data_IF_373586744055
#
_entry.id   IF_373586744055
#
_cell.length_a   1.000
_cell.length_b   1.000
_cell.length_c   1.000
_cell.angle_alpha   90.00
_cell.angle_beta   90.00
_cell.angle_gamma   90.00
#
_symmetry.space_group_name_H-M   'P 1'
#
loop_
_entity.id
_entity.type
_entity.pdbx_description
1 polymer ?
#
# COMPACT_ATOMS: atom_id res chain seq x y z
N UNK A 1 1.96 -25.22 -1.90
CA UNK A 1 2.25 -24.19 -1.28
C UNK A 1 1.19 -23.76 -0.74
N UNK A 2 1.30 -23.58 0.81
CA UNK A 2 -0.11 -22.61 1.18
C UNK A 2 -0.03 -21.53 1.19
N UNK A 3 -1.18 -20.63 0.64
CA UNK A 3 -1.35 -18.87 0.62
C UNK A 3 -2.20 -18.35 1.77
N UNK A 4 -1.78 -17.86 2.63
CA UNK A 4 -3.40 -16.90 3.49
C UNK A 4 -3.53 -15.87 2.60
N UNK A 5 -4.64 -14.75 3.04
CA UNK A 5 -4.70 -13.85 2.27
C UNK A 5 -5.16 -12.90 3.38
N UNK A 6 -5.22 -11.25 3.21
CA UNK A 6 -5.84 -10.22 4.36
C UNK A 6 -5.77 -9.16 3.60
N UNK A 7 -6.63 -7.80 3.75
CA UNK A 7 -7.04 -6.81 2.88
C UNK A 7 -6.75 -6.06 4.17
N UNK A 8 -6.38 -4.73 4.17
CA UNK A 8 -6.53 -3.56 4.70
C UNK A 8 -6.99 -2.10 3.70
N UNK A 9 -7.54 -1.46 4.57
CA UNK A 9 -7.98 -0.22 3.51
C UNK A 9 -7.64 1.09 3.98
N UNK A 10 -7.32 2.22 3.25
CA UNK A 10 -7.20 3.41 3.44
C UNK A 10 -8.05 4.24 2.79
N UNK A 11 -7.61 5.60 3.06
CA UNK A 11 -8.31 7.15 2.76
C UNK A 11 -7.36 8.02 2.21
N UNK A 12 -6.69 8.18 0.91
CA UNK A 12 -5.35 9.27 0.47
C UNK A 12 -6.51 9.84 -0.71
N UNK A 13 -5.16 11.02 -0.72
CA UNK A 13 -5.20 11.92 -1.90
C UNK A 13 -4.39 11.90 -2.44
N UNK A 14 -4.04 11.92 -4.22
CA UNK A 14 -2.94 11.67 -4.81
C UNK A 14 -3.42 12.68 -5.89
N UNK A 15 -2.19 12.82 -6.94
CA UNK A 15 -2.05 13.14 -8.42
C UNK A 15 -1.26 12.97 -9.11
N UNK A 16 -1.31 12.83 -10.39
CA UNK A 16 -0.61 12.55 -11.38
C UNK A 16 0.06 13.71 -11.98
N UNK A 17 0.93 13.95 -11.96
CA UNK A 17 2.08 14.78 -12.41
C UNK A 17 2.45 14.77 -13.76
N UNK A 18 1.89 15.52 -14.79
CA UNK A 18 2.56 15.79 -15.99
C UNK A 18 0.97 14.29 -16.77
N UNK A 19 0.25 14.52 -16.61
CA UNK A 19 -0.48 13.45 -16.89
C UNK A 19 -1.19 14.54 -17.67
N UNK A 20 -2.26 13.52 -18.82
CA UNK A 20 -2.92 14.66 -19.96
C UNK A 20 -4.26 13.99 -19.44
N UNK A 21 -4.75 14.31 -18.47
CA UNK A 21 -6.47 14.42 -17.79
C UNK A 21 -6.58 14.57 -16.64
N UNK A 22 -8.14 14.23 -16.02
CA UNK A 22 -8.70 14.64 -14.78
C UNK A 22 -7.73 14.53 -13.61
N UNK A 23 -6.94 13.29 -13.60
CA UNK A 23 -6.40 13.01 -12.55
C UNK A 23 -4.72 13.57 -12.26
N UNK A 24 -4.50 14.35 -12.92
CA UNK A 24 -3.16 15.42 -12.98
C UNK A 24 -3.99 16.58 -11.43
N UNK A 25 -5.36 16.13 -11.49
CA UNK A 25 -5.29 17.07 -10.24
C UNK A 25 -5.57 16.48 -8.92
N UNK A 26 -5.16 17.14 -7.78
CA UNK A 26 -5.67 16.37 -6.59
C UNK A 26 -6.95 15.85 -6.30
N UNK A 27 -7.02 14.22 -6.28
CA UNK A 27 -8.09 13.86 -6.09
C UNK A 27 -8.04 13.00 -4.98
N UNK A 28 -9.08 12.08 -4.33
CA UNK A 28 -8.99 11.13 -3.80
C UNK A 28 -10.13 9.98 -3.49
N UNK A 29 -9.43 8.91 -2.99
CA UNK A 29 -9.86 7.24 -3.37
C UNK A 29 -9.78 6.56 -2.54
N UNK A 30 -11.11 5.70 -1.47
CA UNK A 30 -10.58 4.62 -0.39
C UNK A 30 -9.83 3.77 -1.13
N UNK A 31 -9.04 3.01 -1.31
CA UNK A 31 -7.71 2.42 -1.50
C UNK A 31 -7.98 1.21 -1.01
N UNK A 32 -7.50 0.14 -1.33
CA UNK A 32 -7.78 -1.40 -0.62
C UNK A 32 -6.66 -1.75 -0.65
N UNK A 33 -5.30 -2.72 -0.09
CA UNK A 33 -4.53 -3.40 -0.09
C UNK A 33 -5.18 -4.67 -0.24
N UNK A 34 -4.55 -5.47 -0.84
CA UNK A 34 -4.61 -7.24 -0.07
C UNK A 34 -2.87 -7.71 -0.55
N UNK A 35 -2.90 -8.56 0.64
CA UNK A 35 -1.66 -9.46 0.45
C UNK A 35 -1.82 -11.06 0.56
N UNK A 36 -1.32 -11.25 -0.29
CA UNK A 36 -0.84 -12.68 -0.51
C UNK A 36 0.44 -13.47 0.18
N UNK A 37 0.22 -14.17 0.79
CA UNK A 37 1.77 -14.78 1.97
C UNK A 37 1.68 -16.21 1.86
N UNK A 38 2.57 -16.38 1.60
CA UNK A 38 2.58 -17.92 0.88
C UNK A 38 4.30 -18.53 2.18
N UNK A 39 3.45 -20.22 2.34
CA UNK A 39 4.49 -20.82 2.82
C UNK A 39 4.58 -22.58 2.31
N UNK A 40 5.71 -23.21 2.31
CA UNK A 40 5.29 -24.76 1.74
C UNK A 40 5.05 -25.27 2.90
N UNK A 41 4.99 -24.98 4.32
CA UNK A 41 4.92 -25.81 5.28
C UNK A 41 3.77 -24.73 6.40
N UNK A 42 3.44 -25.64 7.27
CA UNK A 42 2.94 -24.88 8.38
C UNK A 42 3.04 -25.55 9.84
N UNK A 43 2.70 -24.36 10.72
CA UNK A 43 3.35 -24.90 12.09
C UNK A 43 2.64 -26.34 12.67
N UNK A 44 3.57 -27.46 12.63
CA UNK A 44 3.54 -28.49 13.30
C UNK A 44 3.51 -28.62 14.83
N UNK A 45 3.36 -27.73 15.23
CA UNK A 45 3.29 -27.60 16.85
C UNK A 45 3.03 -26.71 17.67
N UNK A 46 3.04 -26.22 18.65
CA UNK A 46 3.02 -25.46 19.26
C UNK A 46 1.32 -24.66 19.19
N UNK A 47 0.97 -23.28 19.92
CA UNK A 47 0.13 -22.36 19.72
C UNK A 47 -0.78 -21.80 18.63
N UNK A 48 0.68 -22.12 17.67
CA UNK A 48 -0.09 -21.73 15.85
C UNK A 48 0.18 -22.80 14.91
N UNK A 49 0.06 -24.15 15.66
CA UNK A 49 0.25 -25.30 14.04
C UNK A 49 -1.40 -25.44 13.51
N UNK A 50 -0.98 -25.56 12.32
CA UNK A 50 -1.60 -25.70 11.68
C UNK A 50 -1.95 -24.06 10.91
N UNK A 51 -1.16 -23.48 11.18
CA UNK A 51 -1.25 -22.27 10.39
C UNK A 51 0.05 -21.82 9.71
N UNK A 52 -0.21 -20.57 8.73
CA UNK A 52 1.48 -20.43 7.76
C UNK A 52 1.95 -19.32 9.24
N UNK A 53 1.00 -18.18 9.20
CA UNK A 53 1.01 -17.18 10.19
C UNK A 53 -0.32 -16.72 10.61
N UNK A 54 -0.24 -16.21 11.79
CA UNK A 54 -2.04 -15.77 12.69
C UNK A 54 -2.45 -14.83 11.47
N UNK A 55 -3.32 -14.87 11.08
CA UNK A 55 -4.34 -13.77 10.08
C UNK A 55 -4.16 -12.53 11.00
N UNK A 56 -4.27 -12.87 12.19
CA UNK A 56 -4.32 -11.40 12.95
C UNK A 56 -3.11 -10.40 13.06
N UNK A 57 -1.65 -11.13 13.20
CA UNK A 57 -0.10 -10.83 12.78
C UNK A 57 -0.26 -10.25 11.11
N UNK A 58 -0.77 -11.32 10.51
CA UNK A 58 -0.63 -10.82 9.16
C UNK A 58 -1.62 -9.24 9.08
N UNK A 59 -2.28 -9.62 9.12
CA UNK A 59 -3.17 -8.06 8.96
C UNK A 59 -3.27 -6.92 10.01
N UNK A 60 -2.45 -7.26 11.02
CA UNK A 60 -1.51 -5.83 11.61
C UNK A 60 -0.79 -5.57 11.05
N UNK A 61 0.29 -5.95 10.26
CA UNK A 61 1.20 -5.95 10.22
C UNK A 61 1.11 -4.93 8.58
N UNK A 62 -0.02 -5.49 8.20
CA UNK A 62 -0.25 -4.61 6.86
C UNK A 62 -1.00 -3.52 7.14
N UNK A 63 -1.62 -3.16 7.94
CA UNK A 63 -2.64 -2.16 8.64
C UNK A 63 -1.60 -1.00 9.32
N UNK A 64 -0.45 -1.58 9.70
CA UNK A 64 0.64 -0.26 10.12
C UNK A 64 1.02 0.53 8.99
N UNK A 65 1.36 -0.33 7.66
CA UNK A 65 1.76 0.53 6.83
C UNK A 65 0.28 1.29 6.23
N UNK A 66 -0.78 0.69 5.94
CA UNK A 66 -1.72 1.27 5.69
C UNK A 66 -2.39 2.67 5.91
N UNK A 67 -2.18 2.75 7.42
CA UNK A 67 -2.12 3.50 8.18
C UNK A 67 -1.10 4.61 8.28
N UNK A 68 -0.01 4.98 7.82
CA UNK A 68 1.26 5.56 7.44
C UNK A 68 0.46 6.39 6.32
N UNK A 69 -0.17 6.08 5.30
CA UNK A 69 -1.03 6.89 4.25
C UNK A 69 -2.40 7.37 3.91
N UNK A 70 -2.93 6.69 5.80
CA UNK A 70 -4.31 6.83 5.68
C UNK A 70 -4.77 8.38 5.84
N UNK A 71 -5.67 9.59 5.69
CA UNK A 71 -5.61 10.94 6.02
C UNK A 71 -4.29 11.47 5.22
N UNK A 72 -3.49 11.31 4.15
CA UNK A 72 -2.43 11.61 3.69
C UNK A 72 -2.89 12.76 2.36
N UNK A 73 -2.04 13.07 1.75
CA UNK A 73 -1.60 13.50 0.49
C UNK A 73 -0.62 12.43 -0.11
N UNK A 74 -0.48 11.47 -1.08
CA UNK A 74 0.75 10.81 -1.29
C UNK A 74 1.38 11.88 -2.67
N UNK A 75 2.48 12.17 -2.16
CA UNK A 75 3.42 13.16 -3.17
C UNK A 75 4.37 12.40 -3.98
N UNK A 76 4.53 12.45 -5.48
CA UNK A 76 5.47 12.07 -6.02
C UNK A 76 6.77 13.00 -5.78
N UNK A 77 7.89 12.85 -5.06
CA UNK A 77 8.63 13.82 -4.79
C UNK A 77 9.48 14.54 -6.10
N UNK A 78 9.34 15.78 -5.75
CA UNK A 78 9.58 16.65 -6.53
C UNK A 78 8.46 16.88 -7.70
N UNK A 79 7.28 16.38 -7.13
CA UNK A 79 5.62 16.78 -8.34
C UNK A 79 5.08 18.58 -7.97
N UNK A 80 5.74 18.99 -6.56
CA UNK A 80 5.06 20.26 -6.36
C UNK A 80 6.28 21.44 -5.99
N UNK A 81 6.04 22.33 -6.02
CA UNK A 81 7.40 23.23 -5.25
C UNK A 81 7.73 23.06 -4.09
N UNK A 82 8.82 23.63 -3.60
CA UNK A 82 8.78 23.65 -2.27
C UNK A 82 8.05 24.70 -1.28
N UNK A 83 7.56 25.41 -1.63
CA UNK A 83 6.87 26.73 -1.62
C UNK A 83 5.19 26.30 -1.24
N UNK A 84 5.16 25.78 -2.36
CA UNK A 84 3.68 24.86 -1.59
C UNK A 84 3.77 24.18 -0.67
N UNK A 85 4.74 23.18 -0.89
CA UNK A 85 4.48 22.04 0.10
C UNK A 85 4.96 22.44 1.55
N UNK A 86 5.44 23.84 2.24
CA UNK A 86 5.67 24.03 2.84
C UNK A 86 4.72 25.34 3.45
N UNK A 87 3.73 25.99 2.14
CA UNK A 87 2.61 26.44 2.40
C UNK A 87 1.37 25.28 3.19
N UNK A 88 1.64 24.20 2.15
CA UNK A 88 0.50 23.07 3.26
C UNK A 88 0.93 22.37 4.31
N UNK A 89 1.97 22.18 4.29
CA UNK A 89 2.61 22.11 5.75
C UNK A 89 2.15 22.97 6.86
N UNK A 90 2.33 24.30 6.85
CA UNK A 90 1.93 25.06 7.55
C UNK A 90 0.63 25.48 8.19
N UNK A 91 -0.53 24.74 7.49
CA UNK A 91 -1.77 24.63 7.45
C UNK A 91 -1.71 23.21 8.09
N UNK A 92 -1.11 22.62 8.26
CA UNK A 92 -1.40 20.96 8.90
C UNK A 92 -1.57 20.25 8.29
N UNK A 93 -1.33 20.27 7.23
CA UNK A 93 -1.94 19.08 6.27
C UNK A 93 -0.99 18.45 6.06
N UNK A 94 -0.92 16.61 6.45
CA UNK A 94 -0.29 15.76 6.65
C UNK A 94 -0.18 15.00 4.73
N UNK A 95 1.11 15.34 4.39
CA UNK A 95 1.42 14.38 3.01
C UNK A 95 2.36 13.18 3.48
N UNK A 96 2.78 12.75 2.33
CA UNK A 96 3.59 11.23 2.62
C UNK A 96 4.61 11.63 1.20
N UNK A 97 6.02 12.14 1.31
CA UNK A 97 6.53 11.76 -0.38
C UNK A 97 7.37 10.41 -0.60
N UNK A 98 6.84 10.06 -2.00
CA UNK A 98 7.15 8.63 -2.47
C UNK A 98 8.60 9.25 -3.40
N UNK A 99 8.94 7.94 -3.57
CA UNK A 99 10.12 8.28 -4.64
C UNK A 99 9.03 7.93 -6.35
N UNK A 100 8.45 7.91 -6.27
CA UNK A 100 7.76 7.33 -7.37
C UNK A 100 6.18 7.61 -8.05
N UNK A 101 5.62 7.37 -8.83
CA UNK A 101 4.62 8.46 -9.01
C UNK A 101 3.65 7.51 -8.76
N UNK A 102 1.95 8.18 -7.51
CA UNK A 102 1.52 7.38 -6.85
C UNK A 102 0.43 6.77 -8.00
N UNK A 103 0.68 5.97 -8.47
CA UNK A 103 0.00 4.58 -9.15
C UNK A 103 -0.83 3.60 -8.39
N UNK A 104 -1.68 3.12 -8.55
CA UNK A 104 -1.92 1.89 -7.97
C UNK A 104 -0.89 1.01 -8.09
N UNK A 105 -0.06 0.79 -9.58
CA UNK A 105 0.73 -0.32 -9.95
C UNK A 105 2.14 0.30 -9.43
N UNK A 106 2.31 1.25 -9.08
CA UNK A 106 3.50 1.63 -7.96
C UNK A 106 3.29 1.51 -6.51
N UNK A 107 2.16 1.94 -6.20
CA UNK A 107 1.69 1.19 -4.66
C UNK A 107 1.64 -0.50 -4.31
N UNK A 108 1.05 -0.92 -5.87
CA UNK A 108 1.08 -2.47 -5.28
C UNK A 108 2.99 -3.05 -5.07
N UNK A 109 3.61 -2.24 -5.89
CA UNK A 109 4.89 -3.24 -5.51
C UNK A 109 5.29 -2.48 -4.07
N UNK A 110 5.08 -0.94 -4.12
CA UNK A 110 5.74 -0.43 -2.59
C UNK A 110 5.03 -1.37 -1.53
N UNK A 111 3.78 -2.02 -1.58
CA UNK A 111 3.44 -2.17 -0.26
C UNK A 111 3.65 -4.14 -0.27
N UNK A 112 3.87 -4.87 -2.10
CA UNK A 112 4.77 -5.86 -1.97
C UNK A 112 6.52 -6.04 -1.04
N UNK A 113 7.12 -4.90 -1.58
CA UNK A 113 8.19 -4.27 -0.62
C UNK A 113 8.34 -4.15 0.59
N UNK A 114 7.28 -3.78 0.95
CA UNK A 114 7.35 -3.50 2.70
C UNK A 114 6.93 -4.76 3.35
N UNK A 115 5.94 -5.83 2.87
CA UNK A 115 5.53 -6.36 3.70
C UNK A 115 6.90 -7.79 3.76
N UNK A 116 7.57 -8.01 2.61
CA UNK A 116 8.65 -8.66 2.16
C UNK A 116 9.34 -8.19 2.89
N UNK A 117 9.88 -7.20 3.28
CA UNK A 117 10.61 -6.58 4.57
C UNK A 117 10.46 -7.60 5.72
N UNK A 118 9.25 -7.00 6.50
CA UNK A 118 8.56 -7.76 7.41
C UNK A 118 8.95 -9.25 7.27
N UNK A 119 9.19 -9.82 6.68
CA UNK A 119 9.58 -11.56 6.69
C UNK A 119 8.81 -12.04 5.98
N UNK A 120 7.76 -11.76 5.04
CA UNK A 120 6.63 -12.38 4.36
C UNK A 120 7.21 -12.90 3.24
N UNK A 121 7.29 -14.14 2.90
CA UNK A 121 7.21 -14.66 1.52
C UNK A 121 5.71 -14.04 0.52
N UNK A 122 6.02 -13.12 0.41
CA UNK A 122 4.73 -12.19 0.01
C UNK A 122 4.83 -12.85 -1.65
N UNK A 123 3.08 -13.64 -1.85
CA UNK A 123 3.07 -13.99 -3.43
C UNK A 123 2.88 -12.94 -4.33
N UNK A 124 1.84 -11.92 -3.81
CA UNK A 124 1.16 -11.16 -4.28
C UNK A 124 0.88 -9.73 -3.61
N UNK A 125 0.53 -8.58 -4.46
CA UNK A 125 -0.06 -7.28 -3.52
C UNK A 125 -1.26 -7.04 -5.02
N UNK A 126 -2.25 -6.33 -4.14
CA UNK A 126 -3.34 -5.79 -5.22
C UNK A 126 -3.63 -4.50 -4.62
N UNK A 127 -3.60 -3.36 -5.18
CA UNK A 127 -4.31 -1.92 -4.67
C UNK A 127 -5.26 -2.22 -5.87
N UNK A 128 -6.41 -1.71 -4.96
CA UNK A 128 -7.74 -1.20 -5.28
C UNK A 128 -7.90 -0.11 -5.12
N UNK A 129 -7.29 1.07 -6.50
CA UNK A 129 -7.89 2.51 -6.42
C UNK A 129 -9.50 2.68 -6.58
N UNK A 130 -10.24 1.99 -7.32
CA UNK A 130 -11.81 1.89 -7.18
C UNK A 130 -12.04 0.51 -7.05
N UNK A 131 -13.40 0.09 -6.39
CA UNK A 131 -13.56 -1.14 -6.19
C UNK A 131 -13.17 -1.96 -8.30
N UNK A 132 -13.59 -1.04 -8.67
CA UNK A 132 -13.08 -1.81 -10.65
C UNK A 132 -11.98 -1.86 -10.88
N UNK A 133 -11.17 -1.13 -10.32
CA UNK A 133 -10.07 -1.02 -10.83
C UNK A 133 -8.66 -1.06 -10.26
N UNK A 134 -8.13 -2.33 -10.34
CA UNK A 134 -7.14 -2.78 -9.82
C UNK A 134 -5.80 -3.04 -10.32
N UNK A 135 -4.71 -2.72 -9.64
CA UNK A 135 -3.70 -3.22 -10.20
C UNK A 135 -2.90 -4.42 -9.00
N UNK A 136 -1.71 -5.21 -9.89
CA UNK A 136 -1.32 -6.14 -8.81
C UNK A 136 -0.03 -6.57 -9.17
N UNK A 137 0.75 -6.27 -8.68
CA UNK A 137 2.43 -6.90 -8.38
C UNK A 137 2.85 -8.37 -7.77
N UNK A 138 3.59 -9.02 -8.41
CA UNK A 138 3.62 -10.74 -8.32
C UNK A 138 5.33 -10.34 -9.10
N UNK A 139 5.98 -11.22 -8.20
CA UNK A 139 7.27 -11.10 -9.32
C UNK A 139 7.42 -13.21 -9.72
N UNK A 140 7.70 -13.19 -10.79
CA UNK A 140 7.13 -13.85 -11.85
C UNK A 140 8.87 -15.23 -11.41
#
# INVERSE_FOLDING_TARGET
MYVIKTRSEFDSAHFLKDYEGKCANIHGHRWIVTVDAGSETIETSGPYRGMVVDFGKLKADLKEETEKLDHTLILEKGSISEATKSAMQSEGFRMVEVDFRPTAENLAKYFYDLMSAKGYKVIRTRVFETPENVAEYYEA
#
